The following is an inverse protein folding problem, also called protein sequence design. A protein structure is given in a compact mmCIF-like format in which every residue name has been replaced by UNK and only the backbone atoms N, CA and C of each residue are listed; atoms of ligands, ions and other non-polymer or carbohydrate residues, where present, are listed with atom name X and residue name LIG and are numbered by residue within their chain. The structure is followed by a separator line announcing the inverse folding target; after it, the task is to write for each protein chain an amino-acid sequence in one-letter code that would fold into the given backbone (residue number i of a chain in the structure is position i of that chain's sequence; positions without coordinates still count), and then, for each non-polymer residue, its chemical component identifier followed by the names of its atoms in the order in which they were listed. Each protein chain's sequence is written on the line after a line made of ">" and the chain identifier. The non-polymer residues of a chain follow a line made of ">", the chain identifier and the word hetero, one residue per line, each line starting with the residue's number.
data_IF_531145628753
#
_entry.id   IF_531145628753
#
_cell.length_a   1.000
_cell.length_b   1.000
_cell.length_c   1.000
_cell.angle_alpha   90.00
_cell.angle_beta   90.00
_cell.angle_gamma   90.00
#
_symmetry.space_group_name_H-M   'P 1'
#
loop_
_entity.id
_entity.type
_entity.pdbx_description
1 polymer ?
#
# COMPACT_ATOMS: atom_id res chain seq x y z
N UNK A 1 20.17 25.77 -17.04
CA UNK A 1 19.39 25.90 -17.84
C UNK A 1 19.27 26.87 -18.53
N UNK A 2 18.56 27.53 -17.81
CA UNK A 2 17.78 29.36 -18.48
C UNK A 2 19.35 29.88 -19.08
N UNK A 3 20.55 29.63 -18.56
CA UNK A 3 21.41 30.51 -19.18
C UNK A 3 22.60 30.25 -20.26
N UNK A 4 21.75 29.16 -20.37
CA UNK A 4 22.31 28.40 -21.88
C UNK A 4 21.56 28.92 -22.92
N UNK A 5 20.23 29.09 -23.32
CA UNK A 5 20.01 29.45 -24.38
C UNK A 5 19.64 31.28 -24.74
N UNK A 6 20.54 31.91 -25.71
CA UNK A 6 20.76 33.29 -25.24
C UNK A 6 19.48 34.14 -25.45
N UNK A 7 18.57 33.52 -26.09
CA UNK A 7 16.94 33.66 -25.98
C UNK A 7 16.13 33.78 -24.98
N UNK A 8 16.97 33.33 -23.81
CA UNK A 8 16.44 33.28 -23.11
C UNK A 8 16.73 34.16 -21.72
N UNK A 9 18.21 34.07 -22.09
CA UNK A 9 19.22 35.20 -20.99
C UNK A 9 18.49 36.68 -21.04
N UNK A 10 18.16 36.74 -22.51
CA UNK A 10 18.28 38.71 -23.16
C UNK A 10 16.45 38.87 -22.22
N UNK A 11 15.49 37.91 -21.76
CA UNK A 11 14.66 38.22 -21.56
C UNK A 11 14.52 38.23 -19.84
N UNK A 12 15.12 37.24 -19.48
CA UNK A 12 14.61 36.85 -18.49
C UNK A 12 15.98 37.64 -16.82
N UNK A 13 15.58 37.60 -15.84
CA UNK A 13 16.40 38.16 -14.82
C UNK A 13 16.21 37.13 -13.69
N UNK A 14 17.74 36.32 -13.41
CA UNK A 14 17.72 35.52 -11.96
C UNK A 14 18.16 36.06 -10.72
N UNK A 15 17.10 35.91 -9.74
CA UNK A 15 17.79 36.38 -8.41
C UNK A 15 17.69 35.33 -7.37
N UNK A 16 19.20 34.53 -7.97
CA UNK A 16 19.54 33.23 -7.04
C UNK A 16 18.80 33.37 -5.70
N UNK A 17 19.29 34.40 -5.24
CA UNK A 17 18.83 34.21 -3.22
C UNK A 17 17.78 34.57 -3.10
N UNK A 18 17.00 34.76 -3.94
CA UNK A 18 15.45 34.85 -3.32
C UNK A 18 14.67 33.02 -4.44
N UNK A 19 15.13 32.55 -5.02
CA UNK A 19 15.33 31.58 -5.44
C UNK A 19 13.84 31.59 -6.77
N UNK A 20 14.38 33.27 -7.18
CA UNK A 20 13.33 33.78 -8.51
C UNK A 20 13.81 33.78 -9.87
N UNK A 21 12.86 33.87 -10.48
CA UNK A 21 13.19 34.34 -12.35
C UNK A 21 12.26 35.28 -12.26
N UNK A 22 12.40 36.01 -13.04
CA UNK A 22 11.94 37.27 -13.33
C UNK A 22 11.47 37.62 -15.20
N UNK A 23 10.76 37.37 -15.51
CA UNK A 23 10.45 38.07 -16.96
C UNK A 23 10.53 39.61 -16.80
N UNK A 24 11.42 39.94 -17.61
CA UNK A 24 11.57 41.68 -17.40
C UNK A 24 10.30 42.34 -18.35
N UNK A 25 10.03 42.05 -19.73
CA UNK A 25 9.25 42.98 -20.20
C UNK A 25 7.23 43.29 -19.44
N UNK A 26 6.89 41.92 -18.60
CA UNK A 26 5.99 42.15 -18.01
C UNK A 26 5.94 42.39 -16.43
N UNK A 27 7.25 42.48 -16.08
CA UNK A 27 7.38 41.82 -14.57
C UNK A 27 6.70 40.71 -13.91
N UNK A 28 6.57 39.60 -14.60
CA UNK A 28 5.98 38.86 -14.33
C UNK A 28 7.17 37.83 -13.33
N UNK A 29 6.96 36.63 -12.76
CA UNK A 29 7.79 35.95 -11.80
C UNK A 29 7.29 34.65 -11.59
N UNK A 30 8.56 33.68 -11.54
CA UNK A 30 8.39 32.52 -11.23
C UNK A 30 9.09 32.04 -9.91
N UNK A 31 8.83 31.48 -8.87
CA UNK A 31 9.55 31.44 -7.20
C UNK A 31 9.13 29.99 -7.08
N UNK A 32 10.55 29.78 -6.40
CA UNK A 32 10.17 28.41 -5.27
C UNK A 32 9.94 28.87 -4.42
N UNK A 33 8.83 28.47 -3.33
CA UNK A 33 8.29 28.54 -1.85
C UNK A 33 8.48 27.25 -1.05
N UNK A 34 8.94 27.45 -0.55
CA UNK A 34 9.65 26.80 0.66
C UNK A 34 8.60 25.79 1.18
N UNK A 35 8.54 24.75 1.92
CA UNK A 35 7.25 23.95 2.29
C UNK A 35 6.02 24.39 3.38
N UNK A 36 7.23 26.02 4.23
CA UNK A 36 6.59 26.17 5.51
C UNK A 36 5.40 27.05 4.70
N UNK A 37 3.73 26.60 5.13
CA UNK A 37 2.55 27.69 5.22
C UNK A 37 2.94 28.96 5.46
N UNK A 38 3.63 29.09 7.10
CA UNK A 38 3.26 30.23 7.44
C UNK A 38 3.75 31.98 6.99
N UNK A 39 4.80 31.60 6.09
CA UNK A 39 5.08 32.89 5.10
C UNK A 39 4.33 33.11 4.03
N UNK A 40 3.23 32.44 3.57
CA UNK A 40 2.50 32.67 2.43
C UNK A 40 0.89 33.28 2.29
N UNK A 41 0.57 33.99 3.57
CA UNK A 41 -0.76 34.59 3.37
C UNK A 41 -0.22 35.86 2.23
N UNK A 42 -1.19 36.35 1.50
CA UNK A 42 -1.27 37.44 0.48
C UNK A 42 -0.22 37.09 -0.83
N UNK A 43 0.15 36.38 -0.94
CA UNK A 43 0.62 36.29 -2.93
C UNK A 43 -0.58 36.20 -3.45
N UNK A 44 -0.64 36.63 -4.42
CA UNK A 44 -1.62 37.12 -5.70
C UNK A 44 -1.24 36.00 -6.85
N UNK A 45 -1.55 35.20 -6.90
CA UNK A 45 -0.57 33.70 -7.54
C UNK A 45 -1.99 33.14 -8.72
N UNK A 46 -1.38 33.85 -10.06
CA UNK A 46 -1.74 33.34 -11.20
C UNK A 46 -1.89 31.59 -11.75
N UNK A 47 -0.75 30.90 -11.10
CA UNK A 47 -1.05 29.37 -10.95
C UNK A 47 0.10 29.32 -10.28
N UNK A 48 0.03 27.46 -9.61
CA UNK A 48 0.86 26.74 -8.78
C UNK A 48 1.62 25.77 -9.43
N UNK A 49 2.47 25.25 -9.78
CA UNK A 49 2.84 23.80 -9.37
C UNK A 49 3.28 23.44 -8.77
N UNK A 50 2.73 22.58 -7.70
CA UNK A 50 2.91 21.53 -6.66
C UNK A 50 3.27 20.14 -7.21
N UNK A 51 4.50 19.85 -7.06
CA UNK A 51 4.96 18.26 -7.32
C UNK A 51 5.10 17.82 -5.76
N UNK A 52 5.66 16.81 -6.01
CA UNK A 52 5.48 15.21 -5.02
C UNK A 52 4.63 15.95 -3.92
N UNK A 53 3.13 15.63 -4.57
CA UNK A 53 1.65 15.96 -3.38
C UNK A 53 2.16 15.06 -2.12
N UNK A 54 2.48 13.45 -2.69
CA UNK A 54 2.77 12.55 -1.58
C UNK A 54 3.44 12.95 -0.06
N UNK A 55 4.19 13.72 -0.03
CA UNK A 55 5.58 13.70 0.74
C UNK A 55 4.91 14.50 1.30
N UNK A 56 3.78 15.68 1.01
CA UNK A 56 3.09 16.41 2.38
C UNK A 56 2.68 16.03 3.36
N UNK A 57 3.72 16.58 4.43
CA UNK A 57 3.08 15.71 5.99
C UNK A 57 1.13 16.53 6.24
N UNK A 58 1.02 17.49 5.87
CA UNK A 58 -0.31 17.88 6.03
C UNK A 58 -0.82 18.75 5.16
N UNK A 59 -2.12 19.08 5.21
CA UNK A 59 -3.55 19.92 4.20
C UNK A 59 -2.74 21.72 4.21
N UNK A 60 -2.34 21.90 5.26
CA UNK A 60 -2.02 23.30 4.97
C UNK A 60 -1.35 24.07 4.34
N UNK A 61 -0.20 23.71 3.76
CA UNK A 61 0.45 24.26 2.58
C UNK A 61 -0.30 24.04 1.30
N UNK A 62 -1.58 22.99 1.30
CA UNK A 62 -2.35 23.19 -0.10
C UNK A 62 -3.48 23.68 0.26
N UNK A 63 -3.85 23.84 1.51
CA UNK A 63 -4.88 25.45 1.59
C UNK A 63 -4.34 26.37 1.02
N UNK A 64 -3.83 26.74 1.99
CA UNK A 64 -3.22 27.96 1.59
C UNK A 64 -2.73 28.65 0.75
N UNK A 65 -2.20 27.62 -0.36
CA UNK A 65 -1.96 27.82 -1.63
C UNK A 65 -3.10 27.70 -2.55
N UNK A 66 -4.57 26.83 -2.56
CA UNK A 66 -5.37 26.71 -3.41
C UNK A 66 -6.63 27.63 -2.93
N UNK A 67 -6.77 28.10 -1.80
CA UNK A 67 -7.73 28.85 -0.85
C UNK A 67 -6.94 30.15 -0.82
N UNK A 68 -5.95 30.38 -0.08
CA UNK A 68 -6.29 32.18 0.33
C UNK A 68 -5.37 32.52 -0.35
N UNK A 69 -4.45 31.93 -1.84
CA UNK A 69 -3.94 32.60 -2.50
C UNK A 69 -4.25 32.80 -3.86
N UNK A 70 -5.40 32.18 -4.09
CA UNK A 70 -5.79 32.13 -5.56
C UNK A 70 -7.17 33.20 -5.61
N UNK A 71 -8.20 33.24 -4.49
CA UNK A 71 -9.20 34.05 -4.51
C UNK A 71 -8.79 35.24 -5.11
N UNK A 72 -7.81 36.31 -5.44
CA UNK A 72 -7.50 37.60 -5.72
C UNK A 72 -7.04 37.10 -7.10
N UNK A 73 -7.41 36.09 -7.86
CA UNK A 73 -6.93 35.97 -9.36
C UNK A 73 -8.43 35.35 -9.85
N UNK A 74 -8.58 36.32 -10.95
CA UNK A 74 -9.61 35.35 -12.11
C UNK A 74 -8.87 33.56 -13.12
N UNK A 75 -9.49 32.98 -13.17
CA UNK A 75 -8.88 31.71 -13.68
C UNK A 75 -7.20 31.44 -13.40
N UNK A 76 -6.89 31.50 -11.97
CA UNK A 76 -5.71 30.56 -11.12
C UNK A 76 -5.84 29.12 -12.19
N UNK A 77 -4.25 28.71 -12.24
CA UNK A 77 -4.27 27.25 -13.12
C UNK A 77 -3.18 26.97 -11.74
N UNK A 78 -3.99 25.24 -11.08
CA UNK A 78 -2.97 24.33 -10.57
C UNK A 78 -2.78 23.16 -10.94
N UNK A 79 -1.56 23.01 -10.96
CA UNK A 79 -0.76 21.88 -11.37
C UNK A 79 -0.45 21.04 -9.83
N UNK A 80 -1.28 19.96 -9.62
CA UNK A 80 -0.64 18.82 -8.57
C UNK A 80 0.15 17.14 -9.29
N UNK A 81 1.08 17.79 -9.25
CA UNK A 81 2.05 16.57 -10.08
C UNK A 81 2.52 15.56 -8.56
N UNK A 82 2.17 14.14 -8.72
CA UNK A 82 2.67 13.35 -7.77
C UNK A 82 2.62 11.60 -8.45
N UNK A 83 3.45 10.52 -7.10
CA UNK A 83 3.53 9.88 -7.28
C UNK A 83 2.75 8.74 -6.59
N UNK A 84 1.83 7.79 -6.62
CA UNK A 84 1.27 6.57 -4.76
C UNK A 84 2.21 7.17 -4.20
N UNK A 85 1.27 7.49 -3.14
CA UNK A 85 1.53 7.26 -1.50
C UNK A 85 1.82 5.83 -0.95
N UNK A 86 2.19 5.80 0.74
CA UNK A 86 1.45 4.78 1.40
C UNK A 86 1.05 5.01 2.45
N UNK A 87 0.21 6.64 2.23
CA UNK A 87 -0.98 6.47 3.34
C UNK A 87 -1.54 7.30 2.96
N UNK A 88 -3.12 6.21 3.07
CA UNK A 88 -4.34 6.78 2.33
C UNK A 88 -5.32 7.87 3.49
N UNK A 89 -4.66 8.29 4.74
CA UNK A 89 -5.18 9.21 5.64
C UNK A 89 -4.21 10.49 5.47
N UNK A 90 -4.16 10.99 3.39
CA UNK A 90 -3.14 12.17 2.89
C UNK A 90 -3.87 13.00 1.89
N UNK A 91 -3.70 13.98 2.47
CA UNK A 91 -3.72 15.18 1.46
C UNK A 91 -3.52 14.92 -0.08
N UNK A 92 -2.66 13.81 -0.88
CA UNK A 92 -2.04 13.40 -1.78
C UNK A 92 -3.28 12.15 -1.85
N UNK A 93 -3.81 10.95 -0.94
CA UNK A 93 -4.62 10.29 -1.19
C UNK A 93 -6.35 10.61 -1.38
N UNK A 94 -6.48 12.01 -0.68
CA UNK A 94 -7.83 12.85 -1.16
C UNK A 94 -7.98 13.19 -2.74
N UNK A 95 -7.09 13.75 -2.96
CA UNK A 95 -7.07 14.21 -4.41
C UNK A 95 -7.06 13.00 -5.70
N UNK A 96 -6.40 12.42 -5.42
CA UNK A 96 -6.40 10.61 -5.57
C UNK A 96 -7.85 10.33 -5.89
N UNK A 97 -7.94 10.05 -4.76
CA UNK A 97 -9.51 9.51 -5.04
C UNK A 97 -10.64 10.68 -5.63
N UNK A 98 -10.39 11.53 -4.99
CA UNK A 98 -11.32 12.49 -6.38
C UNK A 98 -10.93 12.39 -7.61
N UNK A 99 -9.67 12.31 -7.97
CA UNK A 99 -9.07 12.05 -9.11
C UNK A 99 -10.23 10.78 -10.15
N UNK A 100 -10.07 9.81 -8.95
CA UNK A 100 -10.77 8.00 -9.74
C UNK A 100 -12.16 8.72 -9.71
N UNK A 101 -12.54 9.31 -8.48
CA UNK A 101 -14.18 9.23 -8.71
C UNK A 101 -15.01 10.01 -9.87
N UNK A 102 -14.03 11.37 -10.23
CA UNK A 102 -14.46 12.20 -11.70
C UNK A 102 -14.44 11.50 -12.84
N UNK A 103 -13.10 10.46 -13.03
CA UNK A 103 -12.64 9.57 -14.18
C UNK A 103 -13.95 8.61 -14.42
N UNK A 104 -14.46 8.00 -13.02
CA UNK A 104 -15.44 6.89 -12.72
C UNK A 104 -16.97 7.34 -13.24
N UNK A 105 -17.06 9.01 -13.38
CA UNK A 105 -18.32 9.55 -13.66
C UNK A 105 -19.01 9.68 -12.20
N UNK A 106 -18.71 9.17 -11.31
CA UNK A 106 -19.54 9.03 -9.89
C UNK A 106 -19.65 10.21 -9.21
N UNK A 107 -18.40 11.70 -9.59
CA UNK A 107 -18.51 13.04 -9.56
C UNK A 107 -18.04 13.71 -10.66
N UNK A 108 -18.49 14.79 -10.50
CA UNK A 108 -18.91 16.22 -11.82
C UNK A 108 -18.04 16.93 -11.47
N UNK A 109 -16.86 17.70 -11.77
CA UNK A 109 -16.02 18.86 -11.50
C UNK A 109 -15.21 19.37 -12.84
N UNK A 110 -15.57 20.04 -12.99
CA UNK A 110 -15.08 20.74 -14.53
C UNK A 110 -14.45 21.81 -14.54
N UNK A 111 -14.06 21.87 -13.23
CA UNK A 111 -12.75 22.63 -12.61
C UNK A 111 -11.83 21.61 -12.53
N UNK A 112 -11.63 20.61 -12.77
CA UNK A 112 -10.26 19.47 -11.84
C UNK A 112 -10.45 18.87 -13.40
N UNK A 113 -8.99 18.07 -13.92
CA UNK A 113 -8.68 17.38 -15.12
C UNK A 113 -8.11 16.54 -14.57
N UNK A 114 -8.60 15.40 -14.11
CA UNK A 114 -7.58 14.40 -13.82
C UNK A 114 -7.05 13.33 -14.48
N UNK A 115 -6.05 13.05 -14.61
CA UNK A 115 -5.01 11.88 -15.48
C UNK A 115 -4.08 11.41 -14.54
N UNK A 116 -4.54 10.06 -14.71
CA UNK A 116 -3.59 9.07 -14.09
C UNK A 116 -3.16 7.84 -14.98
N UNK A 117 -1.74 7.84 -14.88
CA UNK A 117 -0.81 6.63 -15.27
C UNK A 117 -0.76 5.67 -13.77
N UNK A 118 -1.24 4.87 -14.20
CA UNK A 118 -1.03 3.53 -13.00
C UNK A 118 -1.24 2.22 -13.31
N UNK A 119 -1.03 1.38 -12.41
CA UNK A 119 -1.56 -0.25 -12.69
C UNK A 119 -3.35 -0.05 -11.88
N UNK A 120 -3.77 -0.91 -12.06
CA UNK A 120 -4.75 -1.43 -10.93
C UNK A 120 -4.17 -2.25 -9.75
N UNK A 121 -4.57 -2.28 -8.70
CA UNK A 121 -4.07 -2.87 -7.87
C UNK A 121 -3.46 -4.55 -7.82
N UNK A 122 -4.67 -4.89 -9.05
CA UNK A 122 -4.79 -6.34 -8.96
C UNK A 122 -4.37 -6.86 -10.54
N UNK A 123 -3.54 -5.76 -11.04
CA UNK A 123 -2.68 -6.07 -12.35
C UNK A 123 -1.95 -6.72 -11.65
N UNK A 124 -0.99 -7.63 -12.82
CA UNK A 124 0.48 -8.57 -12.56
C UNK A 124 1.23 -7.18 -12.40
N UNK A 125 2.05 -7.18 -11.54
CA UNK A 125 2.85 -6.11 -11.45
C UNK A 125 4.02 -6.45 -12.38
N UNK A 126 4.65 -8.05 -12.77
CA UNK A 126 5.40 -8.22 -13.21
C UNK A 126 5.38 -8.52 -14.87
N UNK A 127 3.90 -7.88 -15.24
CA UNK A 127 4.12 -8.39 -16.84
C UNK A 127 4.04 -6.91 -17.62
N UNK A 128 5.07 -6.69 -18.50
CA UNK A 128 5.61 -5.58 -19.41
C UNK A 128 4.30 -4.88 -19.87
N UNK A 129 2.95 -5.78 -20.32
CA UNK A 129 2.26 -4.52 -20.75
C UNK A 129 1.86 -3.87 -20.03
N UNK A 130 1.33 -3.89 -18.47
CA UNK A 130 1.11 -3.47 -17.10
C UNK A 130 2.15 -1.97 -17.11
N UNK A 131 3.20 -2.52 -17.12
CA UNK A 131 4.50 -1.27 -17.53
C UNK A 131 4.39 -0.41 -18.12
N UNK A 132 4.07 -0.66 -19.67
CA UNK A 132 4.05 0.28 -20.81
C UNK A 132 2.29 1.57 -20.56
N UNK A 133 1.42 0.72 -20.25
CA UNK A 133 -0.04 0.78 -19.09
C UNK A 133 0.49 2.27 -18.42
N UNK A 134 1.29 2.15 -17.34
CA UNK A 134 1.62 2.75 -16.24
C UNK A 134 2.68 4.13 -16.45
N UNK A 135 3.28 3.50 -17.44
CA UNK A 135 4.90 3.99 -18.23
C UNK A 135 4.53 5.07 -19.38
N UNK A 136 3.73 5.94 -19.53
CA UNK A 136 3.79 6.47 -21.20
C UNK A 136 5.38 7.04 -21.73
N UNK A 137 6.29 6.87 -21.16
CA UNK A 137 7.55 7.43 -21.57
C UNK A 137 8.62 6.05 -21.68
N UNK A 138 7.85 5.03 -21.05
CA UNK A 138 9.00 3.76 -21.20
C UNK A 138 8.78 3.48 -22.84
N UNK A 139 10.37 2.88 -23.02
CA UNK A 139 11.12 3.34 -24.41
C UNK A 139 11.21 4.75 -25.20
N UNK A 140 10.72 5.93 -24.75
CA UNK A 140 10.86 6.67 -25.17
C UNK A 140 12.10 7.39 -24.34
N UNK A 141 12.20 7.85 -22.63
CA UNK A 141 13.36 8.53 -22.06
C UNK A 141 13.75 7.47 -21.05
N UNK A 142 13.12 6.16 -20.57
CA UNK A 142 13.39 5.16 -19.87
C UNK A 142 13.51 3.91 -20.74
N UNK A 143 14.90 3.40 -20.92
CA UNK A 143 14.67 2.37 -21.42
C UNK A 143 14.00 0.81 -21.08
N UNK A 144 13.17 -0.09 -21.42
CA UNK A 144 12.63 -0.75 -21.07
C UNK A 144 13.58 -1.78 -19.90
N UNK A 145 14.75 -2.11 -20.92
CA UNK A 145 15.59 -3.24 -19.57
C UNK A 145 15.86 -2.70 -18.05
N UNK A 146 16.04 -1.63 -18.03
CA UNK A 146 16.12 -1.09 -16.86
C UNK A 146 14.61 -1.44 -15.92
N UNK A 147 13.54 -1.51 -16.24
CA UNK A 147 12.37 -1.46 -15.63
C UNK A 147 12.32 -3.56 -15.41
N UNK A 148 12.64 -4.10 -16.39
CA UNK A 148 13.20 -5.45 -16.22
C UNK A 148 14.01 -5.91 -15.44
N UNK A 149 15.28 -4.78 -15.07
CA UNK A 149 16.26 -5.60 -14.34
C UNK A 149 15.57 -4.77 -12.97
N UNK A 150 14.68 -3.85 -12.61
CA UNK A 150 14.50 -3.45 -11.21
C UNK A 150 13.14 -4.38 -10.94
N UNK A 151 12.22 -5.00 -11.81
CA UNK A 151 11.54 -5.99 -11.17
C UNK A 151 11.84 -7.38 -11.21
N UNK A 152 13.22 -8.10 -11.90
CA UNK A 152 13.52 -8.99 -11.88
C UNK A 152 14.52 -8.95 -10.36
N UNK A 153 15.02 -7.59 -9.61
CA UNK A 153 15.56 -7.65 -8.43
C UNK A 153 14.16 -7.68 -7.59
N UNK A 154 13.35 -6.74 -7.91
CA UNK A 154 12.07 -6.76 -7.34
C UNK A 154 11.26 -8.38 -6.40
N UNK A 155 11.29 -9.26 -7.35
CA UNK A 155 10.78 -10.51 -7.49
C UNK A 155 11.10 -11.45 -5.95
N UNK A 156 12.31 -10.82 -5.51
CA UNK A 156 13.59 -11.90 -4.54
C UNK A 156 13.33 -10.57 -3.28
N UNK A 157 13.08 -9.49 -3.47
CA UNK A 157 12.85 -8.45 -2.40
C UNK A 157 11.69 -7.76 -2.06
N UNK A 158 10.94 -8.33 -1.09
CA UNK A 158 9.47 -7.89 -0.86
C UNK A 158 9.54 -5.82 -0.74
N UNK A 159 10.67 -5.61 -0.16
CA UNK A 159 11.07 -3.99 -0.50
C UNK A 159 10.85 -3.66 -1.16
N UNK A 160 11.60 -4.09 -2.58
CA UNK A 160 12.02 -3.22 -3.57
C UNK A 160 10.79 -3.91 -4.03
N UNK A 161 9.94 -4.74 -4.04
CA UNK A 161 8.23 -5.39 -4.80
C UNK A 161 7.60 -4.07 -4.62
N UNK A 162 7.70 -3.32 -3.30
CA UNK A 162 6.55 -2.19 -2.86
C UNK A 162 7.45 -0.74 -3.66
N UNK A 163 8.94 -0.55 -4.14
CA UNK A 163 9.29 0.10 -4.01
C UNK A 163 8.93 0.32 -5.76
N UNK A 164 8.96 -1.08 -6.42
CA UNK A 164 8.61 -0.98 -7.68
C UNK A 164 7.38 -0.47 -7.97
N UNK A 165 6.37 -1.23 -7.35
CA UNK A 165 4.76 -1.20 -7.62
C UNK A 165 4.65 0.37 -7.30
N UNK A 166 5.05 0.89 -6.09
CA UNK A 166 4.80 2.73 -6.02
C UNK A 166 5.19 3.21 -7.17
N UNK A 167 7.03 2.96 -7.51
CA UNK A 167 7.34 4.36 -8.22
C UNK A 167 7.21 4.01 -9.73
N UNK A 168 7.46 2.68 -9.96
CA UNK A 168 6.97 2.08 -11.30
C UNK A 168 5.52 1.75 -12.24
N UNK A 169 4.70 1.58 -11.00
CA UNK A 169 3.44 1.20 -11.78
C UNK A 169 2.11 1.87 -10.89
N UNK A 170 2.76 3.12 -9.89
CA UNK A 170 2.00 4.22 -9.79
C UNK A 170 0.52 3.53 -8.21
N UNK A 171 1.11 1.99 -7.85
CA UNK A 171 0.07 1.91 -7.26
C UNK A 171 0.52 1.95 -6.00
N UNK A 172 -0.73 2.17 -4.72
CA UNK A 172 -0.58 2.40 -3.72
C UNK A 172 -0.21 1.72 -2.91
N UNK A 173 0.94 1.99 -2.14
CA UNK A 173 1.69 0.11 -1.17
C UNK A 173 1.21 0.54 -0.04
N UNK A 174 0.85 -0.55 0.62
CA UNK A 174 1.28 -0.26 2.43
C UNK A 174 2.68 -0.05 2.82
N UNK A 175 2.79 0.72 3.98
CA UNK A 175 4.26 0.77 4.52
C UNK A 175 5.02 -0.44 5.21
N UNK A 176 3.98 -1.37 5.86
CA UNK A 176 4.97 -2.48 5.96
C UNK A 176 4.94 -3.25 5.20
N UNK A 177 6.07 -3.81 5.09
CA UNK A 177 7.01 -5.02 3.99
C UNK A 177 6.46 -6.12 4.77
N UNK A 178 6.02 -7.17 3.72
CA UNK A 178 6.22 -8.60 4.18
C UNK A 178 7.33 -8.87 4.57
N UNK A 179 7.83 -9.71 5.09
CA UNK A 179 9.09 -10.28 5.76
C UNK A 179 9.09 -11.64 4.99
N UNK A 180 8.21 -11.88 4.16
CA UNK A 180 8.07 -13.11 2.94
C UNK A 180 7.61 -12.47 1.59
N UNK A 181 8.56 -13.04 0.62
CA UNK A 181 7.38 -12.89 -0.47
C UNK A 181 6.43 -13.70 -0.98
N UNK A 182 4.73 -14.04 -1.40
CA UNK A 182 3.84 -14.36 -0.73
C UNK A 182 4.16 -15.32 -2.96
N UNK A 183 5.52 -14.99 -3.49
CA UNK A 183 5.87 -16.13 -4.51
C UNK A 183 6.58 -17.33 -3.74
N UNK A 184 7.48 -16.79 -2.43
CA UNK A 184 8.08 -17.88 -1.65
C UNK A 184 7.19 -18.29 -0.97
N UNK A 185 5.96 -17.70 -0.19
CA UNK A 185 5.06 -18.57 0.27
C UNK A 185 4.26 -19.65 -0.26
N UNK A 186 3.77 -19.13 -1.44
CA UNK A 186 2.48 -20.09 -2.33
C UNK A 186 3.68 -20.94 -3.10
N UNK A 187 4.72 -20.90 -3.43
CA UNK A 187 5.58 -22.41 -3.31
C UNK A 187 5.48 -23.92 -2.26
N UNK A 188 4.87 -23.40 -0.99
CA UNK A 188 4.65 -24.28 -0.24
C UNK A 188 3.37 -24.48 0.43
N UNK A 189 2.57 -24.42 -0.97
CA UNK A 189 1.11 -25.33 -0.79
C UNK A 189 1.00 -26.17 -0.67
N UNK A 190 1.93 -27.21 -0.92
CA UNK A 190 1.63 -29.13 -0.61
C UNK A 190 0.28 -29.00 0.55
N UNK A 191 0.07 -30.40 -0.16
CA UNK A 191 -1.55 -30.70 1.15
C UNK A 191 -0.97 -31.22 2.39
N UNK A 192 -1.53 -30.73 3.77
CA UNK A 192 -1.23 -31.66 4.52
C UNK A 192 -1.97 -32.61 4.79
N UNK A 193 -2.00 -33.96 5.47
CA UNK A 193 -2.90 -35.23 5.65
C UNK A 193 -2.35 -35.45 6.95
N UNK A 194 -3.46 -34.86 8.25
CA UNK A 194 -3.57 -34.97 9.30
C UNK A 194 -2.98 -36.46 9.81
N UNK A 195 -3.44 -37.43 9.13
CA UNK A 195 -3.40 -38.84 9.52
C UNK A 195 -1.97 -39.42 8.81
N UNK A 196 -1.15 -38.79 8.01
CA UNK A 196 0.43 -39.31 8.12
C UNK A 196 0.90 -38.31 9.15
N UNK A 197 0.72 -37.81 10.17
CA UNK A 197 1.50 -37.41 11.26
C UNK A 197 1.01 -37.77 12.62
N UNK A 198 0.09 -38.44 12.47
CA UNK A 198 -0.35 -39.86 13.72
C UNK A 198 0.96 -40.02 14.57
N UNK A 199 1.12 -39.61 15.70
CA UNK A 199 2.17 -39.88 16.75
C UNK A 199 3.33 -39.07 16.17
N UNK A 200 3.74 -38.48 15.16
CA UNK A 200 4.74 -37.68 15.28
C UNK A 200 5.09 -36.57 16.09
N UNK A 201 6.48 -36.25 16.58
CA UNK A 201 6.40 -35.30 17.63
C UNK A 201 6.61 -33.78 16.71
N UNK A 202 5.79 -32.96 17.37
CA UNK A 202 5.53 -31.67 16.99
C UNK A 202 5.52 -30.60 18.11
N UNK A 203 6.04 -29.55 18.09
CA UNK A 203 5.76 -27.98 19.06
C UNK A 203 4.44 -27.38 18.32
N UNK A 204 4.01 -26.43 19.97
CA UNK A 204 2.32 -25.78 19.17
C UNK A 204 2.62 -24.36 19.73
N UNK A 205 2.12 -23.47 18.77
CA UNK A 205 1.84 -22.26 18.75
C UNK A 205 0.70 -21.77 19.34
N UNK A 206 0.40 -21.09 20.26
CA UNK A 206 -0.88 -20.52 20.80
C UNK A 206 -1.01 -19.40 20.85
N UNK A 207 -2.04 -18.38 20.08
CA UNK A 207 -2.53 -16.98 19.97
C UNK A 207 -3.82 -16.92 20.35
N UNK A 208 -4.19 -16.57 21.79
CA UNK A 208 -5.53 -16.04 21.82
C UNK A 208 -6.04 -15.30 21.75
N UNK A 209 -7.12 -14.72 21.00
CA UNK A 209 -7.74 -13.54 20.78
C UNK A 209 -8.79 -13.37 22.03
N UNK A 210 -9.15 -11.91 22.32
CA UNK A 210 -9.87 -11.59 23.65
C UNK A 210 -11.21 -11.35 23.19
N UNK A 211 -11.36 -10.36 22.16
CA UNK A 211 -12.50 -9.67 21.23
C UNK A 211 -12.92 -9.41 20.16
N UNK A 212 -12.00 -9.39 19.31
CA UNK A 212 -11.41 -8.90 18.07
C UNK A 212 -11.22 -9.93 16.99
N UNK A 213 -9.96 -9.92 17.57
CA UNK A 213 -8.76 -10.86 16.41
C UNK A 213 -8.99 -12.28 16.47
N UNK A 214 -8.59 -13.30 15.50
CA UNK A 214 -9.05 -14.73 15.41
C UNK A 214 -8.04 -15.04 16.24
N UNK A 215 -8.39 -16.00 17.19
CA UNK A 215 -7.69 -17.14 17.81
C UNK A 215 -6.84 -17.99 16.86
N UNK A 216 -5.34 -18.33 17.13
CA UNK A 216 -5.14 -19.40 16.23
C UNK A 216 -3.83 -20.36 16.94
N UNK A 217 -4.29 -21.73 16.52
CA UNK A 217 -3.35 -22.46 17.42
C UNK A 217 -2.59 -23.49 16.18
N UNK A 218 -1.27 -23.62 16.09
CA UNK A 218 -0.81 -24.35 14.69
C UNK A 218 0.50 -25.40 15.65
N UNK A 219 -0.08 -26.50 14.85
CA UNK A 219 1.62 -27.17 14.91
C UNK A 219 2.74 -27.47 14.01
N UNK A 220 3.73 -27.48 14.08
CA UNK A 220 4.63 -27.55 13.31
C UNK A 220 5.15 -28.70 13.53
N UNK A 221 5.66 -29.78 12.50
CA UNK A 221 6.17 -31.15 12.88
C UNK A 221 7.68 -30.82 12.04
N UNK A 222 8.31 -30.91 12.70
CA UNK A 222 9.71 -30.97 11.89
C UNK A 222 10.32 -32.57 10.94
N UNK A 223 10.94 -31.97 9.86
CA UNK A 223 11.15 -33.22 9.19
C UNK A 223 12.05 -34.30 10.07
N UNK A 224 11.91 -35.64 9.59
CA UNK A 224 12.61 -36.73 9.76
C UNK A 224 13.74 -37.26 8.46
N UNK A 225 14.73 -36.28 9.13
CA UNK A 225 16.10 -36.21 8.25
C UNK A 225 15.80 -35.33 6.81
N UNK A 226 16.78 -35.26 6.03
CA UNK A 226 17.04 -34.27 4.73
C UNK A 226 16.09 -34.22 3.83
N UNK A 227 15.60 -35.09 3.58
CA UNK A 227 14.59 -34.89 2.61
C UNK A 227 13.03 -34.96 2.66
N UNK A 228 12.78 -34.77 3.72
CA UNK A 228 11.21 -33.78 4.24
C UNK A 228 11.45 -32.38 4.36
N UNK A 229 10.52 -31.95 4.32
CA UNK A 229 10.37 -30.82 4.67
C UNK A 229 9.65 -30.89 6.20
N UNK A 230 8.98 -29.25 6.61
CA UNK A 230 8.65 -28.87 7.83
C UNK A 230 6.62 -29.02 7.31
N UNK A 231 6.01 -29.79 7.92
CA UNK A 231 4.43 -29.41 7.73
C UNK A 231 3.82 -28.84 8.85
N UNK A 232 2.81 -28.08 8.61
CA UNK A 232 2.29 -26.97 9.81
C UNK A 232 1.14 -27.40 9.16
N UNK A 233 0.47 -27.40 10.50
CA UNK A 233 -1.50 -27.81 10.59
C UNK A 233 -1.93 -26.70 11.48
N UNK A 234 -2.12 -25.45 10.68
CA UNK A 234 -3.08 -24.53 11.98
C UNK A 234 -4.43 -24.98 11.94
N UNK A 235 -4.66 -24.48 12.85
CA UNK A 235 -6.39 -24.30 13.33
C UNK A 235 -6.68 -22.47 13.25
N UNK A 236 -7.82 -21.71 13.18
CA UNK A 236 -8.11 -20.62 13.34
C UNK A 236 -9.79 -20.77 14.07
N UNK A 237 -9.89 -19.74 14.85
CA UNK A 237 -10.90 -19.61 15.79
C UNK A 237 -11.81 -18.29 15.94
N UNK A 238 -13.08 -18.15 15.38
CA UNK A 238 -13.72 -16.58 15.71
C UNK A 238 -14.51 -17.12 16.18
N UNK A 239 -15.65 -15.73 17.05
CA UNK A 239 -17.05 -15.91 17.77
C UNK A 239 -18.03 -15.87 16.37
N UNK A 240 -18.94 -17.23 16.81
CA UNK A 240 -19.85 -17.35 15.71
C UNK A 240 -20.92 -15.85 15.28
N UNK A 241 -21.11 -15.23 16.98
CA UNK A 241 -22.16 -14.38 16.56
C UNK A 241 -21.47 -13.18 16.35
N UNK A 242 -19.95 -12.99 16.18
CA UNK A 242 -19.48 -12.00 15.36
C UNK A 242 -19.02 -12.35 13.59
N UNK A 243 -19.46 -13.33 13.32
CA UNK A 243 -18.80 -13.46 12.15
C UNK A 243 -19.37 -12.92 11.13
N UNK A 244 -20.74 -12.52 10.78
CA UNK A 244 -21.79 -11.86 9.92
C UNK A 244 -21.12 -10.31 9.75
N UNK A 245 -20.47 -9.70 10.96
CA UNK A 245 -20.31 -8.44 11.50
C UNK A 245 -19.01 -8.34 10.95
N UNK A 246 -17.94 -9.47 11.10
CA UNK A 246 -16.75 -9.50 10.78
C UNK A 246 -16.37 -9.55 9.00
N UNK A 247 -17.52 -9.75 8.39
CA UNK A 247 -17.43 -9.54 7.15
C UNK A 247 -17.30 -8.68 6.86
N UNK A 248 -18.59 -7.86 7.11
CA UNK A 248 -18.81 -6.91 6.75
C UNK A 248 -18.04 -5.89 7.20
N UNK A 249 -17.65 -6.06 8.40
CA UNK A 249 -16.50 -4.63 8.67
C UNK A 249 -15.03 -4.84 8.38
N UNK A 250 -14.45 -6.27 7.90
CA UNK A 250 -13.03 -6.26 8.06
C UNK A 250 -12.80 -6.96 6.44
N UNK A 251 -14.04 -7.23 5.57
CA UNK A 251 -14.14 -6.96 3.93
C UNK A 251 -13.51 -8.78 3.97
N UNK A 252 -13.88 -9.99 4.74
CA UNK A 252 -12.64 -11.03 4.36
C UNK A 252 -13.70 -11.87 4.87
N UNK A 253 -13.91 -12.51 3.81
CA UNK A 253 -15.32 -13.90 3.56
C UNK A 253 -15.14 -15.02 4.72
N UNK A 254 -14.71 -14.57 6.01
CA UNK A 254 -14.85 -15.58 7.08
C UNK A 254 -16.03 -16.29 6.83
N UNK A 255 -17.32 -16.35 6.48
CA UNK A 255 -18.33 -17.41 6.40
C UNK A 255 -17.60 -18.26 5.35
N UNK A 256 -17.45 -17.46 3.99
CA UNK A 256 -16.76 -18.88 3.23
C UNK A 256 -16.27 -19.50 3.67
N UNK A 257 -15.06 -19.22 4.64
CA UNK A 257 -13.75 -19.66 5.24
C UNK A 257 -14.29 -20.77 6.14
N UNK A 258 -15.25 -20.84 6.69
CA UNK A 258 -16.48 -21.81 7.66
C UNK A 258 -16.63 -22.18 7.03
N UNK A 259 -17.76 -21.93 5.54
CA UNK A 259 -18.01 -23.53 4.76
C UNK A 259 -17.33 -24.38 4.36
N UNK A 260 -16.04 -24.09 4.33
CA UNK A 260 -14.73 -24.84 3.88
C UNK A 260 -13.94 -25.39 4.70
N UNK A 261 -14.36 -25.43 6.30
CA UNK A 261 -13.94 -25.74 7.02
C UNK A 261 -11.98 -25.29 7.34
N UNK A 262 -12.17 -23.88 6.63
CA UNK A 262 -10.59 -23.46 7.65
C UNK A 262 -10.57 -22.58 7.63
N UNK A 263 -11.78 -22.18 8.65
CA UNK A 263 -11.81 -21.65 9.92
C UNK A 263 -13.00 -21.78 10.59
N UNK A 264 -13.29 -21.91 11.95
CA UNK A 264 -14.16 -22.94 13.07
C UNK A 264 -15.21 -21.93 13.65
N UNK A 265 -15.82 -22.04 14.23
CA UNK A 265 -16.72 -20.72 15.54
C UNK A 265 -16.68 -21.55 16.43
N UNK A 266 -16.18 -20.83 17.75
CA UNK A 266 -16.71 -20.77 19.17
C UNK A 266 -18.32 -20.59 19.37
N UNK A 267 -18.64 -20.91 20.15
CA UNK A 267 -19.96 -20.75 20.14
C UNK A 267 -20.20 -19.39 21.52
N UNK A 268 -21.05 -18.64 20.82
CA UNK A 268 -21.52 -17.24 22.09
C UNK A 268 -20.19 -15.86 21.40
N UNK A 269 -19.97 -15.37 22.80
CA UNK A 269 -19.84 -14.09 22.05
C UNK A 269 -18.12 -13.71 22.89
N UNK A 270 -17.31 -14.52 23.66
CA UNK A 270 -16.16 -14.84 24.09
C UNK A 270 -15.44 -16.22 24.03
N UNK A 271 -14.28 -15.90 23.45
CA UNK A 271 -13.62 -16.90 22.90
C UNK A 271 -13.54 -17.84 24.76
N UNK A 272 -14.35 -19.21 24.07
CA UNK A 272 -14.09 -20.18 25.53
C UNK A 272 -13.03 -20.97 25.74
N UNK A 273 -12.06 -20.38 25.97
CA UNK A 273 -10.87 -21.27 26.40
C UNK A 273 -11.07 -23.10 26.73
N UNK A 274 -11.95 -23.32 27.62
CA UNK A 274 -11.72 -24.38 27.94
C UNK A 274 -12.25 -25.43 26.71
N UNK A 275 -12.89 -25.17 25.37
CA UNK A 275 -13.30 -25.61 24.07
C UNK A 275 -11.68 -25.68 23.52
N UNK A 276 -10.89 -24.50 23.33
CA UNK A 276 -9.89 -24.26 22.59
C UNK A 276 -8.60 -25.58 23.60
N UNK A 277 -8.94 -25.31 24.88
CA UNK A 277 -7.74 -26.56 25.56
C UNK A 277 -8.49 -27.78 25.29
N UNK A 278 -9.44 -28.39 25.57
CA UNK A 278 -10.09 -29.77 24.78
C UNK A 278 -9.69 -29.85 23.66
N UNK A 279 -10.30 -29.34 22.79
CA UNK A 279 -9.32 -29.60 21.05
C UNK A 279 -7.59 -29.46 21.49
N UNK A 280 -7.12 -29.12 21.71
CA UNK A 280 -5.25 -29.51 22.29
C UNK A 280 -5.42 -30.49 22.32
N UNK A 281 -5.78 -31.13 23.67
CA UNK A 281 -6.22 -32.06 24.47
C UNK A 281 -6.01 -33.37 23.22
N UNK A 282 -7.57 -32.92 22.75
CA UNK A 282 -7.97 -34.43 21.60
C UNK A 282 -6.17 -34.39 20.77
N UNK A 283 -5.91 -33.22 20.03
CA UNK A 283 -4.75 -33.15 19.19
C UNK A 283 -3.83 -34.32 19.74
N UNK A 284 -3.34 -33.47 21.03
CA UNK A 284 -2.58 -34.39 21.85
C UNK A 284 -2.50 -36.06 21.95
N UNK A 285 -3.71 -36.67 21.95
CA UNK A 285 -4.15 -37.87 22.30
C UNK A 285 -3.40 -38.38 20.64
N UNK A 286 -3.67 -38.11 19.14
CA UNK A 286 -3.21 -38.14 18.31
C UNK A 286 -1.87 -37.97 17.71
N UNK A 287 -1.15 -36.91 18.49
CA UNK A 287 0.02 -36.41 17.66
C UNK A 287 1.34 -36.18 19.26
N UNK A 288 2.50 -36.10 19.14
CA UNK A 288 3.43 -36.56 20.08
C UNK A 288 3.86 -34.00 20.30
N UNK A 289 2.61 -33.96 21.05
CA UNK A 289 3.32 -32.44 21.21
C UNK A 289 4.44 -32.27 22.12
N UNK A 290 5.06 -31.86 21.61
CA UNK A 290 6.30 -31.67 23.05
C UNK A 290 6.54 -30.40 24.02
N UNK A 291 5.83 -29.11 23.10
CA UNK A 291 5.97 -27.77 23.91
C UNK A 291 4.67 -27.00 22.95
N UNK A 292 3.85 -26.00 23.81
CA UNK A 292 3.46 -25.28 23.26
C UNK A 292 3.69 -23.45 23.73
N UNK A 293 3.99 -22.85 22.83
CA UNK A 293 4.26 -21.40 23.27
C UNK A 293 3.18 -20.76 23.03
N UNK A 294 3.00 -19.79 24.05
CA UNK A 294 1.65 -18.79 23.80
C UNK A 294 1.87 -17.62 24.64
N UNK A 295 1.24 -16.56 24.25
CA UNK A 295 1.37 -15.54 24.67
C UNK A 295 0.94 -15.06 26.03
N UNK A 296 1.11 -14.11 26.67
CA UNK A 296 0.83 -14.26 28.13
C UNK A 296 -0.32 -12.92 28.20
#
# INVERSE_FOLDING_TARGET
>A
MVSRPPALSKHVKILSSQKRIIYKPTNSFYQVLSAEAYSKHGFNISGVVFDDLHTQPNRALFDVMNKDSGDARTQPLYFFITTAGTKTHSICYEQHQKARDILAGKKIDPTFYPVIYGAAQDDDWTDEAVWHKANPSLDGTVPIQKVRDACHSAKQNPVEENTFRQLRLNQWVKQSVRWMSMNTWNKNDGPVHLDELEGRVCGGGLDLASTTDITAFVLVFPPYGDDEKYRIAPWFWILEDNLKLRVVRDHVPYDLWNSQGFLETTEGNVVHYGYIEKFIEDLGTRFNIREIAFDR
#
